data_IF_786607653992
#
_entry.id   IF_786607653992
#
_cell.length_a   1.000
_cell.length_b   1.000
_cell.length_c   1.000
_cell.angle_alpha   90.00
_cell.angle_beta   90.00
_cell.angle_gamma   90.00
#
_symmetry.space_group_name_H-M   'P 1'
#
loop_
_entity.id
_entity.type
_entity.pdbx_description
1 polymer ?
#
# COMPACT_ATOMS: atom_id res chain seq x y z
N UNK A 1 14.98 -28.57 -3.09
CA UNK A 1 13.65 -27.69 -3.88
C UNK A 1 13.22 -26.82 -3.16
N UNK A 2 13.31 -25.08 -3.74
CA UNK A 2 12.68 -24.08 -3.22
C UNK A 2 11.06 -23.87 -3.06
N UNK A 3 11.01 -24.57 -2.26
CA UNK A 3 9.20 -24.18 -2.09
C UNK A 3 8.87 -22.66 -1.97
N UNK A 4 9.30 -21.58 -2.99
CA UNK A 4 8.94 -20.62 -2.82
C UNK A 4 7.11 -20.24 -2.20
N UNK A 5 7.72 -20.18 -1.02
CA UNK A 5 5.78 -19.53 -0.08
C UNK A 5 5.42 -18.57 -0.65
N UNK A 6 6.04 -18.01 -1.56
CA UNK A 6 4.87 -16.84 -2.27
C UNK A 6 4.87 -16.59 -3.45
N UNK A 7 4.45 -18.11 -4.59
CA UNK A 7 4.04 -17.39 -5.61
C UNK A 7 2.38 -17.42 -5.52
N UNK A 8 2.06 -17.53 -6.75
CA UNK A 8 0.60 -17.36 -7.30
C UNK A 8 -0.17 -18.90 -6.67
N UNK A 9 -1.03 -19.42 -5.64
CA UNK A 9 -1.58 -20.69 -5.80
C UNK A 9 -2.44 -20.82 -7.39
N UNK A 10 -2.95 -20.59 -8.00
CA UNK A 10 -3.64 -20.48 -9.46
C UNK A 10 -2.33 -20.58 -10.53
N UNK A 11 -1.80 -19.50 -10.93
CA UNK A 11 -0.53 -19.67 -11.75
C UNK A 11 0.60 -19.57 -11.72
N UNK A 12 1.24 -19.57 -10.72
CA UNK A 12 2.73 -19.77 -10.51
C UNK A 12 3.49 -18.68 -10.17
N UNK A 13 2.59 -17.52 -10.47
CA UNK A 13 3.38 -16.16 -10.98
C UNK A 13 3.62 -15.51 -9.54
N UNK A 14 4.58 -14.31 -9.76
CA UNK A 14 4.78 -13.92 -8.49
C UNK A 14 3.41 -12.80 -7.66
N UNK A 15 3.53 -12.70 -6.54
CA UNK A 15 2.68 -11.81 -5.88
C UNK A 15 2.90 -10.58 -5.48
N UNK A 16 2.01 -9.95 -5.26
CA UNK A 16 2.43 -8.54 -4.91
C UNK A 16 1.48 -8.14 -3.27
N UNK A 17 2.45 -7.46 -2.10
CA UNK A 17 1.96 -7.42 -1.19
C UNK A 17 1.75 -5.63 -1.60
N UNK A 18 0.17 -4.91 -0.30
CA UNK A 18 -0.27 -4.20 -0.76
C UNK A 18 -0.67 -3.47 0.53
N UNK A 19 -1.12 -2.17 0.66
CA UNK A 19 -1.76 -1.57 1.97
C UNK A 19 -2.23 -0.41 1.46
N UNK A 20 -3.61 0.01 2.04
CA UNK A 20 -4.45 1.12 1.55
C UNK A 20 -3.65 2.31 2.16
N UNK A 21 -3.80 3.74 1.24
CA UNK A 21 -3.27 4.74 2.14
C UNK A 21 -4.34 5.30 1.55
N UNK A 22 -5.06 6.31 3.05
CA UNK A 22 -5.74 7.22 2.47
C UNK A 22 -4.81 8.34 3.28
N UNK A 23 -5.17 9.35 2.27
CA UNK A 23 -4.27 10.76 1.82
C UNK A 23 -5.29 11.70 1.54
N UNK A 24 -4.63 13.03 2.43
CA UNK A 24 -4.89 14.46 1.84
C UNK A 24 -3.93 15.11 0.58
N UNK A 25 -4.22 15.70 -0.10
CA UNK A 25 -3.67 16.77 -0.70
C UNK A 25 -3.72 18.04 -0.60
N UNK A 26 -2.60 18.63 0.55
CA UNK A 26 -2.83 19.89 0.54
C UNK A 26 -1.97 20.69 -0.51
N UNK A 27 -2.51 21.95 -0.93
CA UNK A 27 -1.73 23.43 -1.58
C UNK A 27 -1.72 24.42 -0.93
N UNK A 28 -0.68 25.21 -0.95
CA UNK A 28 -0.94 26.72 -0.56
C UNK A 28 -1.47 27.47 -1.21
N UNK A 29 -1.56 28.22 -1.02
CA UNK A 29 -2.74 29.14 -2.26
C UNK A 29 -1.38 30.82 -2.06
N UNK A 30 -1.32 31.31 -3.17
CA UNK A 30 -0.74 32.40 -3.15
C UNK A 30 -1.62 33.73 -3.36
N UNK A 31 -1.50 35.16 -3.16
CA UNK A 31 -2.00 35.95 -2.96
C UNK A 31 -2.57 36.28 -4.26
N UNK A 32 -2.51 35.76 -5.65
CA UNK A 32 -3.16 36.30 -6.72
C UNK A 32 -4.17 34.50 -6.85
N UNK A 33 -4.06 34.06 -5.81
CA UNK A 33 -5.16 32.92 -5.91
C UNK A 33 -4.89 31.55 -6.68
N UNK A 34 -3.59 31.31 -6.93
CA UNK A 34 -3.39 30.39 -7.55
C UNK A 34 -2.65 29.41 -6.37
N UNK A 35 -2.62 27.93 -6.83
CA UNK A 35 -2.48 26.57 -6.27
C UNK A 35 -0.53 26.70 -6.55
N UNK A 36 0.10 26.66 -5.57
CA UNK A 36 1.56 26.52 -5.20
C UNK A 36 2.08 25.33 -4.01
N UNK A 37 2.83 24.72 -4.54
CA UNK A 37 3.21 23.73 -3.31
C UNK A 37 2.37 22.84 -2.78
N UNK A 38 2.87 21.58 -3.37
CA UNK A 38 2.05 20.67 -3.38
C UNK A 38 2.34 19.60 -2.25
N UNK A 39 1.66 19.35 -1.01
CA UNK A 39 1.99 18.09 0.02
C UNK A 39 0.88 17.25 0.03
N UNK A 40 1.19 16.07 0.41
CA UNK A 40 0.32 14.96 0.73
C UNK A 40 0.96 14.20 1.55
N UNK A 41 -0.18 14.05 2.43
CA UNK A 41 0.28 14.08 3.95
C UNK A 41 -1.34 12.52 4.39
N UNK A 42 -0.77 11.74 5.27
CA UNK A 42 -0.91 10.25 5.37
C UNK A 42 -2.22 10.82 6.58
N UNK A 43 -3.40 10.40 6.61
CA UNK A 43 -4.48 10.42 7.10
C UNK A 43 -4.60 9.75 8.19
N UNK A 44 -3.86 8.82 8.22
CA UNK A 44 -4.10 7.23 9.29
C UNK A 44 -5.42 6.83 9.77
N UNK A 45 -5.94 5.44 9.16
CA UNK A 45 -6.66 5.24 9.47
C UNK A 45 -6.61 3.85 10.53
N UNK A 46 -7.88 3.60 11.38
CA UNK A 46 -7.33 2.86 12.60
C UNK A 46 -8.09 1.43 11.86
N UNK A 47 -8.68 0.99 10.66
CA UNK A 47 -8.97 -0.12 10.31
C UNK A 47 -7.68 -0.26 8.73
N UNK A 48 -6.69 0.14 9.35
CA UNK A 48 -5.78 -0.34 8.27
C UNK A 48 -6.07 -1.51 7.48
N UNK A 49 -6.23 -1.69 5.73
CA UNK A 49 -6.46 -2.92 5.36
C UNK A 49 -5.12 -2.77 4.28
N UNK A 50 -4.66 -4.00 4.40
CA UNK A 50 -3.84 -4.61 3.32
C UNK A 50 -4.10 -6.03 3.03
N UNK A 51 -3.21 -6.47 2.40
CA UNK A 51 -3.32 -7.73 1.29
C UNK A 51 -2.75 -8.55 0.52
N UNK A 52 -3.01 -9.01 -0.21
CA UNK A 52 -1.94 -9.39 -1.25
C UNK A 52 -2.45 -10.11 -2.80
N UNK A 53 -2.03 -9.50 -3.76
CA UNK A 53 -2.71 -10.31 -4.64
C UNK A 53 -1.33 -10.64 -5.82
N UNK A 54 -1.84 -11.33 -6.96
CA UNK A 54 -1.23 -12.33 -7.87
C UNK A 54 -0.79 -10.83 -9.22
N UNK A 55 0.46 -10.76 -9.83
CA UNK A 55 0.59 -10.14 -10.47
C UNK A 55 0.36 -10.54 -11.99
N UNK A 56 -0.31 -11.08 -12.37
CA UNK A 56 -1.13 -11.76 -13.51
C UNK A 56 -2.73 -12.42 -13.79
N UNK A 57 -3.23 -13.18 -12.70
CA UNK A 57 -4.04 -13.20 -12.83
C UNK A 57 -4.99 -12.70 -11.35
N UNK A 58 -5.97 -13.22 -11.03
CA UNK A 58 -7.33 -12.41 -10.48
C UNK A 58 -7.37 -12.68 -8.84
N UNK A 59 -6.25 -13.81 -8.61
CA UNK A 59 -6.05 -14.34 -7.51
C UNK A 59 -5.58 -12.80 -6.52
N UNK A 60 -6.40 -13.01 -5.35
CA UNK A 60 -6.15 -11.78 -4.50
C UNK A 60 -6.47 -12.38 -3.08
N UNK A 61 -5.97 -11.71 -1.87
CA UNK A 61 -6.31 -12.09 -0.51
C UNK A 61 -6.35 -10.99 -0.19
N UNK A 62 -7.79 -10.46 0.46
CA UNK A 62 -8.11 -8.66 1.64
C UNK A 62 -7.88 -9.29 2.45
N UNK A 63 -7.71 -7.99 3.62
CA UNK A 63 -8.01 -8.30 5.35
C UNK A 63 -7.40 -9.68 5.73
N UNK A 64 -6.42 -9.60 5.19
CA UNK A 64 -5.70 -10.88 5.85
C UNK A 64 -5.60 -11.10 7.34
N UNK A 65 -6.21 -11.41 8.07
CA UNK A 65 -6.08 -12.13 9.42
C UNK A 65 -5.18 -12.80 10.01
N UNK A 66 -4.41 -12.74 11.31
CA UNK A 66 -3.31 -12.84 11.99
C UNK A 66 -3.49 -14.45 12.19
N UNK A 67 -2.97 -15.58 11.55
CA UNK A 67 -3.07 -17.11 11.41
C UNK A 67 -1.69 -17.43 10.65
N UNK A 68 -1.47 -18.75 10.58
CA UNK A 68 -0.65 -19.58 9.65
C UNK A 68 -0.73 -19.08 8.14
N UNK A 69 -1.44 -18.35 7.84
CA UNK A 69 -1.01 -17.60 6.35
C UNK A 69 -0.15 -17.35 6.20
N UNK A 70 0.70 -18.05 5.17
CA UNK A 70 2.30 -17.34 4.97
C UNK A 70 2.36 -16.12 4.21
N UNK A 71 0.98 -15.56 3.87
CA UNK A 71 0.92 -13.98 3.13
C UNK A 71 0.78 -13.13 3.95
N UNK A 72 0.63 -13.61 5.44
CA UNK A 72 0.05 -12.48 6.55
C UNK A 72 1.32 -11.03 6.86
N UNK A 73 2.33 -12.11 7.35
CA UNK A 73 3.95 -11.44 7.04
C UNK A 73 4.08 -10.34 6.04
N UNK A 74 3.60 -10.79 4.60
CA UNK A 74 3.94 -9.67 3.61
C UNK A 74 2.95 -8.41 4.00
N UNK A 75 1.62 -9.24 4.02
CA UNK A 75 0.73 -7.91 3.89
C UNK A 75 0.56 -6.93 5.20
N UNK A 76 0.89 -7.55 6.25
CA UNK A 76 1.31 -6.74 7.87
C UNK A 76 2.38 -5.96 7.46
N UNK A 77 3.59 -6.41 6.90
CA UNK A 77 5.07 -5.48 6.48
C UNK A 77 5.08 -4.42 5.46
N UNK A 78 3.98 -4.10 4.46
CA UNK A 78 3.52 -3.63 3.41
C UNK A 78 2.49 -2.63 4.40
N UNK A 79 1.35 -2.66 5.43
CA UNK A 79 0.92 -1.74 6.40
C UNK A 79 2.26 -1.22 7.19
N UNK A 80 2.57 -2.06 7.83
CA UNK A 80 3.57 -1.11 8.69
C UNK A 80 4.17 -0.02 7.65
N UNK A 81 4.97 -0.59 6.92
CA UNK A 81 5.93 0.46 5.37
C UNK A 81 4.55 1.81 5.25
N UNK A 82 3.44 1.63 5.00
CA UNK A 82 2.54 2.57 4.79
C UNK A 82 2.12 3.32 6.38
N UNK A 83 2.35 3.06 7.40
CA UNK A 83 1.86 3.46 8.47
C UNK A 83 3.07 4.72 8.92
N UNK A 84 3.86 4.46 8.32
CA UNK A 84 5.54 5.49 8.65
C UNK A 84 5.94 6.64 7.86
N UNK A 85 4.99 6.46 6.86
CA UNK A 85 4.78 7.88 5.60
C UNK A 85 3.82 8.54 6.49
N UNK A 86 4.81 9.46 6.65
CA UNK A 86 3.94 10.78 7.26
C UNK A 86 3.50 11.92 6.23
N UNK A 87 4.57 12.18 4.99
CA UNK A 87 4.07 13.13 4.07
C UNK A 87 4.65 12.76 3.12
N UNK A 88 4.10 12.55 1.82
CA UNK A 88 5.41 12.34 0.55
C UNK A 88 4.93 14.22 -0.01
N UNK A 89 6.18 14.86 -0.54
CA UNK A 89 5.97 16.02 -1.29
C UNK A 89 6.68 16.02 -2.82
N UNK A 90 5.61 15.73 -4.00
CA UNK A 90 6.03 15.92 -5.07
C UNK A 90 6.85 17.06 -5.87
N UNK A 91 7.70 16.84 -6.68
CA UNK A 91 8.11 18.06 -6.62
C UNK A 91 7.38 17.66 -8.24
N UNK A 92 6.64 18.67 -8.93
CA UNK A 92 5.97 18.92 -10.14
C UNK A 92 7.51 19.15 -11.34
N UNK A 93 7.32 18.23 -12.12
CA UNK A 93 8.55 18.54 -13.40
C UNK A 93 7.67 19.94 -14.56
#
# INVERSE_FOLDING_TARGET
MSNSKYVCPECGSSIVAWADLDAQIIFKVNESGNLINQRIENLFQSDGRCGVQCSKCDWKIDDISEGDDPFFALANEALKQQEVIKSLSAKRD
#
